data_IF_594864248276
#
_entry.id   IF_594864248276
#
_cell.length_a   1.000
_cell.length_b   1.000
_cell.length_c   1.000
_cell.angle_alpha   90.00
_cell.angle_beta   90.00
_cell.angle_gamma   90.00
#
_symmetry.space_group_name_H-M   'P 1'
#
loop_
_entity.id
_entity.type
_entity.pdbx_description
1 polymer ?
#
# COMPACT_ATOMS: atom_id res chain seq x y z
N UNK A 1 -14.51 3.60 -77.34
CA UNK A 1 -15.66 3.72 -78.37
C UNK A 1 -16.10 4.84 -78.28
N UNK A 2 -15.21 6.21 -78.55
CA UNK A 2 -15.76 7.05 -79.90
C UNK A 2 -16.97 7.65 -78.81
N UNK A 3 -17.20 9.37 -78.91
CA UNK A 3 -16.35 10.32 -79.45
C UNK A 3 -16.35 11.98 -78.82
N UNK A 4 -15.47 12.90 -78.92
CA UNK A 4 -15.15 13.72 -79.36
C UNK A 4 -16.17 15.28 -79.93
N UNK A 5 -16.01 16.14 -79.48
CA UNK A 5 -16.67 17.44 -80.28
C UNK A 5 -16.62 18.62 -79.84
N UNK A 6 -15.43 19.01 -79.90
CA UNK A 6 -14.81 20.46 -80.74
C UNK A 6 -15.58 21.70 -80.90
N UNK A 7 -15.13 22.69 -80.32
CA UNK A 7 -15.64 23.81 -81.25
C UNK A 7 -15.06 25.12 -81.06
N UNK A 8 -14.71 25.60 -80.87
CA UNK A 8 -13.89 26.98 -81.79
C UNK A 8 -15.07 28.42 -81.71
N UNK A 9 -14.16 29.31 -81.00
CA UNK A 9 -13.27 30.62 -81.32
C UNK A 9 -14.17 31.53 -81.67
N UNK A 10 -14.51 32.92 -81.33
CA UNK A 10 -13.41 33.91 -81.92
C UNK A 10 -13.87 35.24 -81.59
N UNK A 11 -12.71 36.07 -81.21
CA UNK A 11 -12.71 37.42 -81.70
C UNK A 11 -13.33 38.47 -81.31
N UNK A 12 -12.71 39.31 -80.44
CA UNK A 12 -12.94 41.03 -80.54
C UNK A 12 -12.66 41.77 -80.01
N UNK A 13 -11.36 42.39 -80.01
CA UNK A 13 -11.10 43.62 -80.22
C UNK A 13 -10.80 44.57 -78.81
N UNK A 14 -10.32 45.01 -78.28
CA UNK A 14 -9.81 46.16 -77.58
C UNK A 14 -10.66 47.52 -77.37
N UNK A 15 -10.68 48.26 -76.45
CA UNK A 15 -10.43 49.60 -76.70
C UNK A 15 -9.80 50.64 -75.46
N UNK A 16 -9.09 51.20 -74.88
CA UNK A 16 -8.37 51.55 -74.32
C UNK A 16 -9.07 52.84 -73.60
N UNK A 17 -8.91 52.67 -71.77
CA UNK A 17 -8.75 54.36 -71.41
C UNK A 17 -8.36 54.33 -69.85
N UNK A 18 -7.38 54.28 -69.68
CA UNK A 18 -7.03 55.53 -68.23
C UNK A 18 -7.96 55.73 -67.39
N UNK A 19 -7.34 55.61 -66.13
CA UNK A 19 -7.60 56.54 -65.01
C UNK A 19 -7.58 55.59 -63.82
N UNK A 20 -6.61 56.25 -62.67
CA UNK A 20 -6.71 56.06 -61.28
C UNK A 20 -6.38 55.01 -60.36
N UNK A 21 -5.45 55.44 -60.12
CA UNK A 21 -4.67 54.69 -58.88
C UNK A 21 -5.19 55.18 -57.55
N UNK A 22 -6.46 54.13 -56.66
CA UNK A 22 -6.16 54.22 -55.86
C UNK A 22 -5.59 53.23 -54.77
N UNK A 23 -4.78 53.60 -54.37
CA UNK A 23 -4.19 52.54 -52.92
C UNK A 23 -5.34 52.45 -52.25
N UNK A 24 -5.88 50.98 -51.87
CA UNK A 24 -6.04 50.16 -50.97
C UNK A 24 -5.05 50.12 -49.72
N UNK A 25 -4.88 50.77 -48.34
CA UNK A 25 -4.21 50.33 -47.57
C UNK A 25 -4.51 48.60 -46.84
N UNK A 26 -3.39 47.55 -46.95
CA UNK A 26 -3.57 46.71 -46.42
C UNK A 26 -3.46 46.73 -45.22
N UNK A 27 -4.90 46.36 -44.38
CA UNK A 27 -5.27 46.51 -42.64
C UNK A 27 -4.29 44.67 -42.72
N UNK A 28 -2.95 44.51 -42.29
CA UNK A 28 -2.85 43.87 -41.42
C UNK A 28 -3.50 43.49 -40.13
N UNK A 29 -4.60 42.35 -40.22
CA UNK A 29 -4.73 42.16 -39.02
C UNK A 29 -4.28 40.82 -38.37
N UNK A 30 -3.84 41.57 -37.43
CA UNK A 30 -3.25 41.00 -36.36
C UNK A 30 -4.23 39.97 -35.57
N UNK A 31 -4.55 38.89 -36.07
CA UNK A 31 -5.51 38.10 -35.01
C UNK A 31 -4.28 37.63 -34.14
N UNK A 32 -4.73 38.50 -32.78
CA UNK A 32 -4.12 38.02 -31.28
C UNK A 32 -5.15 36.64 -31.06
N UNK A 33 -4.60 35.66 -31.78
CA UNK A 33 -4.91 34.32 -30.75
C UNK A 33 -4.47 34.19 -29.18
N UNK A 34 -5.87 34.55 -28.25
CA UNK A 34 -5.66 34.77 -26.86
C UNK A 34 -5.27 32.88 -26.72
N UNK A 35 -4.11 32.60 -26.81
CA UNK A 35 -3.74 30.90 -25.85
C UNK A 35 -4.50 31.23 -24.49
N UNK A 36 -5.82 31.01 -24.59
CA UNK A 36 -5.90 30.71 -22.86
C UNK A 36 -5.66 29.98 -22.34
N UNK A 37 -4.68 29.94 -21.70
CA UNK A 37 -3.63 29.22 -20.56
C UNK A 37 -4.95 28.80 -19.57
N UNK A 38 -5.35 27.22 -19.86
CA UNK A 38 -6.27 26.73 -19.51
C UNK A 38 -5.36 26.63 -17.84
N UNK A 39 -5.98 27.73 -16.49
CA UNK A 39 -5.35 27.35 -15.52
C UNK A 39 -5.63 25.97 -14.99
N UNK A 40 -5.05 25.55 -14.90
CA UNK A 40 -4.98 23.84 -14.54
C UNK A 40 -5.30 24.06 -13.13
N UNK A 41 -6.68 23.51 -12.60
CA UNK A 41 -7.45 24.07 -11.41
C UNK A 41 -5.92 22.64 -10.58
N UNK A 42 -5.32 23.02 -10.01
CA UNK A 42 -4.45 22.11 -9.11
C UNK A 42 -5.35 21.36 -7.99
N UNK A 43 -5.28 19.93 -8.39
CA UNK A 43 -5.85 18.89 -7.36
C UNK A 43 -5.67 18.86 -6.44
N UNK A 44 -6.51 19.09 -5.64
CA UNK A 44 -6.76 18.67 -3.78
C UNK A 44 -6.69 17.69 -3.23
N UNK A 45 -5.85 17.04 -2.46
CA UNK A 45 -6.28 15.64 -1.90
C UNK A 45 -6.61 16.01 -0.41
N UNK A 46 -7.53 15.44 0.26
CA UNK A 46 -7.50 15.97 1.75
C UNK A 46 -6.99 14.78 2.76
N UNK A 47 -6.09 15.15 3.09
CA UNK A 47 -5.52 13.64 4.46
C UNK A 47 -5.83 13.83 5.70
N UNK A 48 -7.11 13.27 5.75
CA UNK A 48 -7.37 13.32 7.14
C UNK A 48 -6.84 12.11 8.48
N UNK A 49 -5.80 12.38 9.15
CA UNK A 49 -5.22 11.56 9.89
C UNK A 49 -5.74 11.31 11.13
N UNK A 50 -5.95 10.12 12.07
CA UNK A 50 -6.43 9.68 13.26
C UNK A 50 -5.12 10.40 14.24
N UNK A 51 -4.12 10.48 14.28
CA UNK A 51 -3.56 11.19 15.48
C UNK A 51 -1.75 11.36 14.25
N UNK A 52 -0.81 12.46 14.49
CA UNK A 52 0.33 12.03 14.26
C UNK A 52 1.56 11.40 14.88
N UNK A 53 1.49 10.09 14.39
CA UNK A 53 2.78 9.17 14.71
C UNK A 53 3.24 8.71 13.49
N UNK A 54 4.53 8.39 14.23
CA UNK A 54 5.80 8.16 13.28
C UNK A 54 5.38 6.85 12.12
N UNK A 55 4.85 6.16 12.58
CA UNK A 55 4.01 5.39 11.42
C UNK A 55 2.76 5.76 10.84
N UNK A 56 2.15 6.28 11.00
CA UNK A 56 1.22 7.23 9.83
C UNK A 56 1.93 8.21 8.97
N UNK A 57 2.86 9.02 9.35
CA UNK A 57 3.64 9.51 8.71
C UNK A 57 4.71 9.30 7.68
N UNK A 58 5.26 8.23 7.86
CA UNK A 58 5.98 7.32 6.72
C UNK A 58 4.92 6.51 5.81
N UNK A 59 3.70 6.68 6.11
CA UNK A 59 2.75 6.08 4.74
C UNK A 59 2.37 7.35 4.24
N UNK A 60 1.72 8.41 4.74
CA UNK A 60 1.39 10.02 4.43
C UNK A 60 2.77 9.84 3.29
N UNK A 61 3.90 9.87 3.65
CA UNK A 61 5.04 10.29 2.41
C UNK A 61 5.06 9.41 1.26
N UNK A 62 4.93 7.92 1.87
CA UNK A 62 4.81 7.47 0.85
C UNK A 62 3.79 7.45 -0.47
N UNK A 63 2.24 7.83 0.33
CA UNK A 63 1.01 8.46 -0.55
C UNK A 63 1.56 9.08 -1.24
N UNK A 64 2.28 10.57 -0.29
CA UNK A 64 2.18 11.78 -1.28
C UNK A 64 3.47 11.36 -2.79
N UNK A 65 4.17 10.41 -2.53
CA UNK A 65 5.15 9.77 -3.37
C UNK A 65 5.03 9.83 -5.02
N UNK A 66 4.00 8.64 -4.59
CA UNK A 66 3.19 7.90 -5.34
C UNK A 66 2.08 8.38 -6.09
N UNK A 67 1.24 9.37 -5.54
CA UNK A 67 0.48 9.92 -5.73
C UNK A 67 0.20 11.19 -6.94
N UNK A 68 -0.53 11.39 -7.57
CA UNK A 68 -0.83 11.91 -8.60
C UNK A 68 -0.07 13.71 -8.63
N UNK A 69 0.81 13.82 -9.53
CA UNK A 69 1.70 14.64 -9.76
C UNK A 69 0.92 16.19 -10.11
N UNK A 70 1.74 17.35 -9.26
CA UNK A 70 0.82 18.50 -9.12
C UNK A 70 -0.27 18.30 -8.57
N UNK A 71 -0.07 18.15 -7.54
CA UNK A 71 -1.53 17.85 -6.47
C UNK A 71 -1.18 18.45 -5.21
N UNK A 72 -2.46 19.44 -4.59
CA UNK A 72 -1.83 19.91 -3.43
C UNK A 72 -2.84 18.99 -2.25
N UNK A 73 -1.97 18.44 -0.84
CA UNK A 73 -2.29 18.20 -0.16
C UNK A 73 -2.36 18.99 1.43
N UNK A 74 -3.50 19.00 1.11
CA UNK A 74 -4.40 19.33 2.68
C UNK A 74 -4.12 18.21 3.87
N UNK A 75 -3.99 18.37 5.13
CA UNK A 75 -3.51 17.95 6.28
C UNK A 75 -4.75 17.98 7.03
N UNK A 76 -5.04 17.08 7.87
CA UNK A 76 -5.79 17.17 8.91
C UNK A 76 -5.90 16.37 10.00
N UNK A 77 -5.30 17.10 11.16
CA UNK A 77 -4.99 15.92 12.19
C UNK A 77 -6.33 16.16 13.05
N UNK A 78 -6.66 14.59 13.68
CA UNK A 78 -7.87 14.71 14.71
C UNK A 78 -7.22 14.58 16.44
N UNK A 79 -6.36 14.56 16.01
CA UNK A 79 -5.82 13.65 17.64
C UNK A 79 -6.24 12.80 18.72
N UNK A 80 -6.36 11.96 18.09
CA UNK A 80 -7.16 11.04 18.45
C UNK A 80 -9.06 11.08 19.02
N UNK A 81 -9.41 12.31 18.56
CA UNK A 81 -10.61 12.93 18.95
C UNK A 81 -11.35 12.47 18.04
N UNK A 82 -12.50 11.99 18.07
CA UNK A 82 -13.45 11.17 16.92
C UNK A 82 -14.52 12.69 16.51
N UNK A 83 -14.85 12.95 17.87
CA UNK A 83 -15.89 14.39 17.47
C UNK A 83 -15.01 15.30 16.67
N UNK A 84 -13.83 15.65 16.65
CA UNK A 84 -12.81 16.47 16.33
C UNK A 84 -12.25 16.42 14.74
N UNK A 85 -12.56 14.65 14.70
CA UNK A 85 -12.40 13.87 12.99
C UNK A 85 -13.74 14.62 12.37
N UNK A 86 -14.97 14.48 12.78
CA UNK A 86 -16.38 14.79 12.14
C UNK A 86 -16.20 16.36 11.56
N UNK A 87 -16.11 16.97 13.24
CA UNK A 87 -15.76 18.62 12.46
C UNK A 87 -15.07 18.51 10.79
N UNK A 88 -13.65 18.01 11.44
CA UNK A 88 -12.92 18.18 10.26
C UNK A 88 -13.34 17.30 8.79
N UNK A 89 -13.99 16.18 8.92
CA UNK A 89 -14.27 15.72 7.62
C UNK A 89 -15.84 16.33 7.13
N UNK A 90 -16.35 17.37 8.07
CA UNK A 90 -17.59 18.21 7.61
C UNK A 90 -16.79 19.28 6.58
N UNK A 91 -15.66 19.80 7.48
CA UNK A 91 -15.10 20.97 6.75
C UNK A 91 -14.44 20.51 4.91
N UNK A 92 -13.76 19.24 5.24
CA UNK A 92 -13.23 19.03 4.11
C UNK A 92 -14.58 18.50 3.18
N UNK A 93 -15.45 17.77 3.38
CA UNK A 93 -16.82 18.07 2.59
C UNK A 93 -16.65 19.16 1.86
N UNK A 94 -17.12 20.24 2.61
CA UNK A 94 -16.98 21.77 2.12
C UNK A 94 -15.81 21.95 1.37
N UNK A 95 -14.78 21.34 1.00
CA UNK A 95 -13.87 22.06 0.27
C UNK A 95 -13.94 21.46 -1.47
N UNK A 96 -12.74 21.95 -2.15
CA UNK A 96 -12.38 21.62 -3.39
C UNK A 96 -11.92 20.05 -3.42
N UNK A 97 -11.60 19.10 -2.27
CA UNK A 97 -10.64 18.03 -2.51
C UNK A 97 -11.70 17.13 -3.15
N UNK A 98 -11.00 16.34 -4.22
CA UNK A 98 -11.46 15.74 -4.74
C UNK A 98 -11.42 13.76 -4.63
N UNK A 99 -10.54 13.85 -3.87
CA UNK A 99 -10.36 12.70 -2.75
C UNK A 99 -10.13 12.75 -1.67
N UNK A 100 -10.56 12.43 -0.82
CA UNK A 100 -10.11 12.17 0.94
C UNK A 100 -9.26 10.68 1.05
N UNK A 101 -8.16 10.85 1.76
CA UNK A 101 -7.35 9.77 2.53
C UNK A 101 -7.43 9.50 3.93
N UNK A 102 -7.96 8.57 3.88
CA UNK A 102 -8.15 8.63 5.58
C UNK A 102 -6.75 7.62 6.49
N UNK A 103 -6.23 7.75 7.18
CA UNK A 103 -5.05 7.14 7.80
C UNK A 103 -6.18 7.13 9.21
N UNK A 104 -5.96 5.75 9.12
CA UNK A 104 -6.12 4.92 10.97
C UNK A 104 -7.30 4.91 10.63
N UNK A 105 -8.17 4.24 11.78
CA UNK A 105 -9.40 3.83 12.13
C UNK A 105 -10.67 4.85 12.11
N UNK A 106 -9.85 5.77 13.17
CA UNK A 106 -11.01 6.82 13.41
C UNK A 106 -10.81 7.72 12.49
N UNK A 107 -9.92 8.15 11.52
CA UNK A 107 -10.31 9.11 10.38
C UNK A 107 -11.31 8.43 9.43
N UNK A 108 -11.53 6.86 9.51
CA UNK A 108 -12.25 6.57 8.39
C UNK A 108 -13.45 6.36 8.92
N UNK A 109 -13.95 6.18 10.06
CA UNK A 109 -14.95 6.16 10.82
C UNK A 109 -15.42 7.68 10.53
N UNK A 110 -14.74 8.55 10.61
CA UNK A 110 -15.15 9.77 10.81
C UNK A 110 -15.28 10.65 9.36
N UNK A 111 -14.97 10.31 8.41
CA UNK A 111 -14.81 10.80 6.72
C UNK A 111 -16.47 9.46 6.10
N UNK A 112 -16.51 8.76 7.01
CA UNK A 112 -17.67 7.55 5.89
C UNK A 112 -18.93 8.28 6.52
N UNK A 113 -18.34 8.58 7.48
CA UNK A 113 -19.94 9.30 8.65
C UNK A 113 -20.25 10.49 8.07
N UNK A 114 -19.78 11.52 7.34
CA UNK A 114 -19.64 12.73 7.14
C UNK A 114 -19.39 13.05 5.41
N UNK A 115 -18.72 12.16 5.02
CA UNK A 115 -18.13 12.15 3.70
C UNK A 115 -18.88 11.21 2.51
N UNK A 116 -20.07 11.85 1.67
CA UNK A 116 -20.79 10.50 0.92
C UNK A 116 -20.25 10.80 -0.61
N UNK A 117 -19.91 12.23 -1.18
CA UNK A 117 -20.36 12.59 -2.50
C UNK A 117 -18.50 13.00 -3.11
N UNK A 118 -17.71 12.26 -2.05
CA UNK A 118 -15.77 12.46 -2.38
C UNK A 118 -15.39 11.05 -2.44
N UNK A 119 -15.13 10.53 -3.39
CA UNK A 119 -14.23 9.65 -3.26
C UNK A 119 -13.07 9.24 -2.09
N UNK A 120 -13.08 8.10 -0.91
CA UNK A 120 -12.27 8.33 0.24
C UNK A 120 -11.71 7.09 0.32
N UNK A 121 -10.24 7.02 0.38
CA UNK A 121 -9.60 5.78 0.05
C UNK A 121 -8.93 5.53 1.72
N UNK A 122 -8.73 4.83 2.33
CA UNK A 122 -8.00 4.85 3.40
C UNK A 122 -7.05 3.55 3.65
N UNK A 123 -6.37 4.08 4.65
CA UNK A 123 -5.31 3.04 4.94
C UNK A 123 -4.54 3.11 6.24
N UNK A 124 -3.33 2.30 6.66
CA UNK A 124 -3.19 2.21 7.94
C UNK A 124 -3.87 1.42 8.95
N UNK A 125 -4.86 0.68 8.52
CA UNK A 125 -6.12 0.21 9.00
C UNK A 125 -5.90 -1.61 9.33
N UNK A 126 -6.14 -2.09 10.73
CA UNK A 126 -6.12 -3.35 10.99
C UNK A 126 -7.36 -4.04 10.47
N UNK A 127 -7.65 -5.13 10.09
CA UNK A 127 -8.73 -6.00 9.66
C UNK A 127 -9.81 -4.92 9.50
N UNK A 128 -10.17 -4.44 8.15
CA UNK A 128 -11.03 -3.19 7.83
C UNK A 128 -12.34 -3.44 8.01
N UNK A 129 -12.84 -4.90 7.82
CA UNK A 129 -13.32 -5.69 7.80
C UNK A 129 -14.63 -5.96 9.22
N UNK A 130 -13.87 -5.55 10.14
CA UNK A 130 -14.86 -5.71 11.50
C UNK A 130 -15.12 -4.69 11.98
N UNK A 131 -14.72 -3.31 10.95
CA UNK A 131 -14.98 -1.89 11.20
C UNK A 131 -16.04 -1.44 10.31
N UNK A 132 -17.08 -2.48 9.75
CA UNK A 132 -17.71 -2.15 8.93
C UNK A 132 -17.32 -0.60 7.96
N UNK A 133 -16.35 -0.78 7.67
CA UNK A 133 -15.82 0.33 6.42
C UNK A 133 -16.16 0.66 4.90
N UNK A 134 -17.46 -0.74 5.15
CA UNK A 134 -18.13 -0.61 3.50
C UNK A 134 -18.89 1.05 2.95
N UNK A 135 -18.95 1.32 1.71
CA UNK A 135 -19.83 2.65 1.51
C UNK A 135 -19.30 2.73 0.06
N UNK A 136 -20.29 3.19 -0.67
CA UNK A 136 -20.47 2.64 -2.29
C UNK A 136 -18.97 3.90 -2.40
N UNK A 137 -18.82 5.27 -1.55
CA UNK A 137 -17.59 5.73 -2.18
C UNK A 137 -16.48 5.61 -1.67
N UNK A 138 -16.37 4.79 -0.61
CA UNK A 138 -15.14 3.98 0.20
C UNK A 138 -13.88 2.83 -0.02
N UNK A 139 -12.85 2.70 -0.30
CA UNK A 139 -12.16 2.14 -0.14
C UNK A 139 -10.81 1.89 0.17
N UNK A 140 -9.47 0.98 0.22
CA UNK A 140 -8.66 1.31 1.07
C UNK A 140 -7.36 0.15 0.44
N UNK A 141 -6.48 0.21 1.41
CA UNK A 141 -5.43 -0.77 1.30
C UNK A 141 -5.38 -1.71 3.06
N UNK A 142 -4.92 -2.62 2.55
CA UNK A 142 -4.71 -3.37 3.90
C UNK A 142 -3.35 -3.08 4.72
N UNK A 143 -3.54 -3.41 6.32
CA UNK A 143 -2.25 -3.34 6.56
C UNK A 143 -1.62 -4.77 6.93
N UNK A 144 -2.11 -6.14 6.03
CA UNK A 144 -1.61 -7.09 6.45
C UNK A 144 -1.05 -7.67 4.98
N UNK A 145 -0.38 -9.03 5.11
CA UNK A 145 0.36 -9.76 4.51
C UNK A 145 -0.39 -11.10 4.20
N UNK A 146 -0.57 -11.14 2.39
CA UNK A 146 -1.55 -12.33 2.70
C UNK A 146 -0.39 -13.59 2.98
N UNK A 147 -1.21 -14.62 3.58
CA UNK A 147 -0.30 -15.87 4.12
C UNK A 147 0.30 -16.20 2.83
N UNK A 148 -0.08 -16.37 1.63
CA UNK A 148 0.33 -17.17 0.46
C UNK A 148 1.80 -16.41 0.24
N UNK A 149 1.52 -15.29 0.07
CA UNK A 149 2.73 -14.56 0.10
C UNK A 149 3.93 -14.72 0.92
N UNK A 150 3.69 -14.73 2.34
CA UNK A 150 4.38 -14.86 3.50
C UNK A 150 5.30 -16.43 2.83
N UNK A 151 4.20 -17.35 3.18
CA UNK A 151 4.89 -18.74 3.09
C UNK A 151 5.62 -18.87 1.29
N UNK A 152 5.52 -18.70 0.55
CA UNK A 152 6.38 -18.30 -0.79
C UNK A 152 7.22 -17.57 -0.18
N UNK A 153 7.36 -17.04 -0.07
CA UNK A 153 9.13 -16.01 0.38
C UNK A 153 9.80 -17.00 1.33
N UNK A 154 9.06 -17.24 2.43
CA UNK A 154 9.94 -18.26 3.56
C UNK A 154 10.67 -19.87 2.50
N UNK A 155 9.45 -19.88 1.77
CA UNK A 155 10.23 -21.50 0.82
C UNK A 155 10.92 -20.76 0.22
N UNK A 156 11.52 -19.61 -0.34
CA UNK A 156 12.35 -19.03 -0.97
C UNK A 156 13.65 -18.90 -0.38
N UNK A 157 13.37 -18.44 0.71
CA UNK A 157 14.37 -18.28 1.70
C UNK A 157 15.07 -19.53 2.17
N UNK A 158 13.90 -20.43 3.01
CA UNK A 158 14.69 -21.32 3.79
C UNK A 158 14.23 -22.94 2.65
N UNK A 159 14.55 -23.10 1.50
CA UNK A 159 13.92 -24.34 0.75
C UNK A 159 13.98 -25.81 1.63
N UNK A 160 15.00 -25.53 2.75
CA UNK A 160 14.98 -27.24 3.23
C UNK A 160 13.77 -26.84 4.99
N UNK A 161 12.84 -26.12 5.19
CA UNK A 161 12.78 -25.90 6.30
C UNK A 161 10.82 -26.43 6.11
N UNK A 162 10.79 -27.69 6.89
CA UNK A 162 9.44 -27.82 6.69
C UNK A 162 8.31 -27.86 7.97
N UNK A 163 8.62 -28.17 9.11
CA UNK A 163 7.86 -27.43 10.49
C UNK A 163 8.00 -26.30 10.63
N UNK A 164 6.96 -25.78 10.72
CA UNK A 164 6.93 -24.15 11.40
C UNK A 164 6.48 -24.83 12.95
N UNK A 165 7.00 -24.21 13.94
CA UNK A 165 5.79 -23.85 15.28
C UNK A 165 5.31 -22.72 15.51
N UNK A 166 4.29 -22.87 15.94
CA UNK A 166 3.97 -21.03 16.17
C UNK A 166 3.26 -21.90 17.42
N UNK A 167 3.72 -20.08 18.69
CA UNK A 167 3.29 -20.50 20.07
C UNK A 167 2.27 -19.02 19.88
N UNK A 168 0.66 -19.38 20.52
CA UNK A 168 -0.14 -18.48 20.48
C UNK A 168 -0.84 -18.91 21.26
N UNK A 169 -1.65 -18.02 21.92
CA UNK A 169 -3.27 -18.21 22.62
C UNK A 169 -4.08 -19.05 22.09
N UNK A 170 -4.57 -19.81 22.41
CA UNK A 170 -5.79 -20.92 22.10
C UNK A 170 -6.85 -20.70 21.39
N UNK A 171 -7.26 -18.88 21.26
CA UNK A 171 -8.57 -17.99 20.65
C UNK A 171 -7.68 -17.71 19.41
N UNK A 172 -6.46 -17.58 18.88
CA UNK A 172 -5.96 -16.76 18.42
C UNK A 172 -6.07 -18.31 16.82
N UNK A 173 -5.71 -19.29 17.09
CA UNK A 173 -5.40 -20.30 16.31
C UNK A 173 -6.77 -20.43 15.25
N UNK A 174 -8.25 -20.01 15.27
CA UNK A 174 -8.89 -19.92 14.98
C UNK A 174 -8.41 -18.86 13.62
N UNK A 175 -8.35 -17.57 13.74
CA UNK A 175 -7.60 -16.85 12.77
C UNK A 175 -6.44 -17.66 11.70
N UNK A 176 -5.48 -18.36 12.24
CA UNK A 176 -4.72 -19.16 11.78
C UNK A 176 -4.96 -19.96 10.66
N UNK A 177 -6.37 -20.36 10.49
CA UNK A 177 -6.93 -21.79 9.73
C UNK A 177 -6.28 -21.42 8.17
N UNK A 178 -6.73 -19.98 7.41
CA UNK A 178 -6.14 -19.59 6.49
C UNK A 178 -4.49 -20.00 6.11
N UNK A 179 -3.94 -19.82 7.24
CA UNK A 179 -2.73 -19.69 7.10
C UNK A 179 -2.07 -21.31 6.89
N UNK A 180 -2.87 -22.40 7.81
CA UNK A 180 -2.61 -23.70 7.36
C UNK A 180 -2.62 -24.25 6.03
N UNK A 181 -3.62 -23.93 5.30
CA UNK A 181 -3.74 -24.01 4.27
C UNK A 181 -3.06 -23.56 3.41
N UNK A 182 -2.56 -22.33 3.35
CA UNK A 182 -1.47 -21.67 2.62
C UNK A 182 -0.13 -22.51 3.08
N UNK A 183 -0.08 -22.17 4.40
CA UNK A 183 1.21 -23.72 4.59
C UNK A 183 1.55 -24.61 3.73
N UNK A 184 0.50 -25.24 4.12
CA UNK A 184 0.71 -26.93 2.97
C UNK A 184 1.00 -26.69 1.75
N UNK A 185 0.23 -26.16 1.08
CA UNK A 185 0.31 -25.46 -0.40
C UNK A 185 1.88 -24.95 -1.05
N UNK A 186 2.61 -24.61 0.25
CA UNK A 186 3.70 -24.29 0.07
C UNK A 186 4.65 -24.99 0.46
N UNK A 187 4.15 -26.48 0.70
CA UNK A 187 4.79 -27.54 1.47
C UNK A 187 5.33 -27.39 3.06
N UNK A 188 4.68 -26.51 4.08
CA UNK A 188 5.47 -26.04 5.19
C UNK A 188 3.97 -27.06 5.72
N UNK A 189 4.74 -27.65 6.91
CA UNK A 189 3.49 -28.27 7.91
C UNK A 189 3.22 -26.95 9.29
N UNK A 190 2.48 -26.75 9.29
CA UNK A 190 2.06 -25.34 10.70
C UNK A 190 1.83 -26.81 11.97
N UNK A 191 2.16 -26.38 13.22
CA UNK A 191 2.56 -26.90 14.08
C UNK A 191 2.07 -25.98 15.53
N UNK A 192 0.87 -25.79 16.23
CA UNK A 192 0.17 -25.15 17.20
C UNK A 192 0.70 -25.80 18.06
N UNK A 193 1.49 -24.54 19.32
CA UNK A 193 1.55 -25.00 20.69
C UNK A 193 0.94 -24.31 21.71
N UNK A 194 -0.33 -24.14 22.72
CA UNK A 194 -1.00 -23.43 22.66
C UNK A 194 -0.23 -23.30 23.95
N UNK A 195 -0.57 -21.39 24.52
CA UNK A 195 -0.39 -20.86 25.65
C UNK A 195 -1.59 -20.09 26.28
N UNK A 196 -2.25 -20.26 27.34
CA UNK A 196 -3.27 -19.56 27.97
C UNK A 196 -2.85 -18.49 28.85
N UNK A 197 -1.52 -18.65 29.30
CA UNK A 197 -0.84 -17.30 29.83
C UNK A 197 0.68 -17.58 29.67
N UNK A 198 1.66 -16.38 29.93
CA UNK A 198 2.99 -16.24 29.60
C UNK A 198 3.71 -17.41 30.13
N UNK A 199 3.03 -18.04 31.50
CA UNK A 199 3.60 -19.14 32.66
C UNK A 199 3.79 -20.46 31.44
N UNK A 200 2.78 -20.47 30.85
CA UNK A 200 3.22 -21.79 29.97
C UNK A 200 3.95 -21.65 28.81
N UNK A 201 4.73 -20.35 28.38
CA UNK A 201 5.26 -20.13 27.39
C UNK A 201 6.76 -20.84 27.77
N UNK A 202 7.54 -20.85 29.01
CA UNK A 202 8.87 -22.25 28.52
C UNK A 202 8.37 -23.12 28.74
N UNK A 203 7.18 -23.80 28.79
CA UNK A 203 6.66 -25.38 28.34
C UNK A 203 6.71 -25.72 26.75
N UNK A 204 5.52 -25.01 26.44
CA UNK A 204 5.22 -24.91 25.20
C UNK A 204 6.37 -24.52 24.11
N UNK A 205 7.31 -23.73 24.37
CA UNK A 205 8.77 -23.46 23.31
C UNK A 205 9.75 -24.45 23.89
N UNK A 206 9.62 -25.65 25.23
CA UNK A 206 10.58 -26.30 24.47
C UNK A 206 9.96 -27.42 24.27
N UNK A 207 8.81 -27.92 24.01
CA UNK A 207 8.10 -28.78 23.31
C UNK A 207 8.32 -28.04 21.63
N UNK A 208 8.08 -27.01 21.29
CA UNK A 208 7.74 -26.61 20.08
C UNK A 208 9.57 -26.87 19.70
N UNK A 209 10.49 -26.69 19.86
CA UNK A 209 11.88 -26.52 20.07
C UNK A 209 12.53 -27.78 19.52
N UNK A 210 11.69 -29.06 20.10
CA UNK A 210 11.76 -30.19 20.21
C UNK A 210 11.19 -31.18 18.79
N UNK A 211 10.51 -30.07 18.02
CA UNK A 211 9.52 -30.80 17.25
C UNK A 211 9.54 -29.94 15.81
N UNK A 212 9.78 -29.10 16.22
CA UNK A 212 10.43 -28.15 14.86
C UNK A 212 11.16 -27.52 14.30
N UNK A 213 11.13 -27.13 13.36
CA UNK A 213 12.11 -26.86 12.54
C UNK A 213 12.84 -25.39 12.71
N UNK A 214 11.66 -24.79 12.43
CA UNK A 214 11.67 -22.99 12.90
C UNK A 214 10.42 -22.92 14.00
N UNK A 215 10.63 -21.62 14.61
CA UNK A 215 9.86 -21.00 15.26
C UNK A 215 9.23 -19.94 14.02
N UNK A 216 7.53 -19.74 14.19
CA UNK A 216 6.84 -18.28 13.80
C UNK A 216 6.47 -17.97 14.57
N UNK A 217 6.74 -16.36 14.60
CA UNK A 217 6.17 -15.58 15.84
C UNK A 217 5.09 -14.99 15.27
N UNK A 218 3.91 -14.86 15.65
CA UNK A 218 2.69 -14.38 15.44
C UNK A 218 2.47 -13.43 16.21
N UNK A 219 1.66 -12.00 15.91
CA UNK A 219 1.02 -11.13 16.95
C UNK A 219 0.27 -11.70 17.89
N UNK A 220 0.52 -12.08 19.44
CA UNK A 220 0.23 -12.58 20.21
C UNK A 220 0.45 -11.81 21.90
N UNK A 221 -0.35 -11.06 22.55
CA UNK A 221 0.21 -10.44 23.70
C UNK A 221 0.17 -11.04 25.03
N UNK A 222 0.13 -12.52 24.53
CA UNK A 222 -0.02 -13.50 25.62
C UNK A 222 1.81 -14.13 25.68
N UNK A 223 1.82 -14.31 24.32
CA UNK A 223 3.23 -15.24 23.90
C UNK A 223 4.12 -14.26 24.04
N UNK A 224 3.88 -13.08 23.73
CA UNK A 224 5.30 -11.57 23.36
C UNK A 224 4.90 -10.37 24.65
N UNK A 225 5.61 -10.83 25.40
CA UNK A 225 5.68 -10.28 26.47
C UNK A 225 7.39 -8.78 26.83
N UNK A 226 7.62 -7.98 27.55
CA UNK A 226 8.91 -7.74 26.97
C UNK A 226 10.01 -8.56 27.68
N UNK A 227 9.31 -9.60 28.95
CA UNK A 227 10.24 -10.64 29.47
C UNK A 227 10.10 -11.64 28.80
N UNK A 228 9.28 -12.65 27.81
CA UNK A 228 9.53 -13.48 27.18
C UNK A 228 9.99 -13.69 25.94
N UNK A 229 10.11 -12.52 25.56
CA UNK A 229 10.82 -12.34 24.13
C UNK A 229 11.97 -12.64 24.06
N UNK A 230 12.76 -11.89 25.15
CA UNK A 230 14.43 -12.49 25.07
C UNK A 230 14.84 -13.82 25.23
N UNK A 231 13.90 -14.04 26.33
CA UNK A 231 13.61 -15.92 26.68
C UNK A 231 13.92 -16.98 25.45
N UNK A 232 12.51 -16.10 24.70
CA UNK A 232 12.32 -17.11 23.43
C UNK A 232 13.39 -17.20 22.42
N UNK A 233 14.16 -15.59 22.10
CA UNK A 233 15.14 -15.82 21.20
C UNK A 233 16.04 -16.22 21.87
N UNK A 234 16.40 -16.41 22.94
CA UNK A 234 17.88 -17.06 23.55
C UNK A 234 17.66 -18.44 23.65
N UNK A 235 16.53 -19.20 23.98
CA UNK A 235 16.10 -20.37 23.98
C UNK A 235 16.34 -20.98 22.42
N UNK A 236 15.66 -20.41 21.64
CA UNK A 236 15.40 -21.03 20.73
C UNK A 236 16.70 -20.94 19.57
N UNK A 237 17.58 -19.98 20.25
CA UNK A 237 19.06 -19.79 19.42
C UNK A 237 19.77 -21.02 19.66
N UNK A 238 20.07 -20.68 21.36
CA UNK A 238 20.92 -22.35 22.10
C UNK A 238 20.51 -23.67 21.60
N UNK A 239 18.99 -23.50 21.11
CA UNK A 239 18.86 -24.72 20.78
C UNK A 239 18.73 -24.82 18.96
N UNK A 240 19.38 -23.82 18.26
CA UNK A 240 19.69 -24.06 17.36
C UNK A 240 18.28 -23.77 16.06
N UNK A 241 17.50 -23.59 16.66
CA UNK A 241 15.74 -23.51 15.94
C UNK A 241 15.64 -22.06 15.60
N UNK A 242 15.81 -21.54 13.80
CA UNK A 242 16.42 -20.29 13.77
C UNK A 242 14.47 -19.53 13.93
N UNK A 243 14.27 -18.59 14.26
CA UNK A 243 13.25 -17.70 15.03
C UNK A 243 12.94 -16.96 13.09
N UNK A 244 11.29 -17.13 12.72
CA UNK A 244 10.89 -15.56 11.94
C UNK A 244 10.18 -15.11 12.87
N UNK A 245 10.30 -13.38 12.66
CA UNK A 245 9.46 -12.81 13.06
C UNK A 245 8.69 -11.83 11.92
N UNK A 246 7.68 -10.86 12.56
CA UNK A 246 6.99 -10.21 12.15
C UNK A 246 7.21 -8.55 11.91
N UNK A 247 8.76 -8.33 12.30
CA UNK A 247 8.94 -6.77 12.45
C UNK A 247 10.79 -7.44 12.49
N UNK A 248 11.48 -5.71 12.03
CA UNK A 248 12.54 -5.89 12.17
C UNK A 248 12.98 -5.90 13.62
N UNK A 249 12.83 -5.76 14.17
CA UNK A 249 12.92 -5.25 15.71
C UNK A 249 12.98 -6.84 16.30
N UNK A 250 12.65 -7.79 15.75
CA UNK A 250 12.66 -9.22 15.97
C UNK A 250 14.00 -9.77 15.71
N UNK A 251 14.58 -9.85 14.11
CA UNK A 251 15.66 -9.62 14.04
C UNK A 251 16.79 -8.79 14.20
N UNK A 252 16.64 -7.72 14.77
CA UNK A 252 17.88 -7.30 15.31
C UNK A 252 18.15 -7.41 16.77
N UNK A 253 16.64 -8.23 17.50
CA UNK A 253 16.93 -8.99 18.48
C UNK A 253 17.87 -10.37 18.27
N UNK A 254 17.96 -10.75 16.92
CA UNK A 254 18.46 -12.27 17.42
C UNK A 254 17.74 -12.94 16.14
N UNK A 255 17.19 -12.94 16.13
CA UNK A 255 16.11 -14.01 14.76
C UNK A 255 15.93 -13.81 13.41
N UNK A 256 16.28 -15.10 13.29
CA UNK A 256 16.69 -15.40 11.50
C UNK A 256 16.42 -14.28 10.17
N UNK A 257 15.39 -13.76 10.45
CA UNK A 257 14.65 -13.44 9.05
C UNK A 257 13.39 -12.68 9.89
N UNK A 258 12.71 -11.59 9.59
CA UNK A 258 11.43 -10.66 9.56
C UNK A 258 10.54 -10.63 8.31
N UNK A 259 9.76 -11.04 8.21
CA UNK A 259 8.42 -10.25 7.30
C UNK A 259 7.45 -9.45 7.93
N UNK A 260 7.93 -8.33 7.26
CA UNK A 260 6.77 -7.19 8.02
C UNK A 260 6.34 -6.32 6.87
N UNK A 261 5.54 -5.28 7.15
CA UNK A 261 4.29 -4.54 6.11
C UNK A 261 5.63 -2.98 6.77
N UNK A 262 6.24 -2.72 5.45
CA UNK A 262 6.39 -1.15 5.24
C UNK A 262 5.48 -0.15 5.40
N UNK A 263 5.36 0.80 6.38
CA UNK A 263 4.48 1.75 6.11
C UNK A 263 4.25 2.48 5.14
N UNK A 264 5.69 3.09 4.43
CA UNK A 264 6.00 3.76 3.39
C UNK A 264 5.52 3.31 2.22
N UNK A 265 5.55 1.99 1.95
CA UNK A 265 4.76 0.93 0.76
C UNK A 265 3.77 0.97 0.97
N UNK A 266 2.54 0.86 1.99
CA UNK A 266 0.96 0.93 2.26
C UNK A 266 0.90 2.39 2.02
N UNK A 267 1.46 3.46 1.43
CA UNK A 267 1.63 4.79 1.51
C UNK A 267 1.23 4.74 0.03
N UNK A 268 2.37 4.19 -0.66
CA UNK A 268 2.82 4.02 -2.23
C UNK A 268 1.79 3.17 -2.77
N UNK A 269 1.23 2.11 -2.20
CA UNK A 269 0.10 1.45 -2.85
C UNK A 269 -0.98 2.27 -2.88
N UNK A 270 -1.46 2.81 -1.38
CA UNK A 270 -2.63 4.08 -1.44
C UNK A 270 -2.45 5.10 -2.61
N UNK A 271 -1.02 5.91 -3.04
CA UNK A 271 -1.40 6.71 -3.90
C UNK A 271 -1.54 6.08 -4.81
N UNK A 272 -0.84 5.04 -5.43
CA UNK A 272 -1.25 4.27 -6.95
C UNK A 272 -2.73 4.11 -7.28
N UNK A 273 -3.35 3.94 -5.63
CA UNK A 273 -5.22 3.53 -5.94
C UNK A 273 -5.45 4.94 -6.37
N UNK A 274 -5.00 6.00 -4.90
CA UNK A 274 -5.81 7.85 -5.59
C UNK A 274 -5.34 8.07 -6.86
N UNK A 275 -4.23 7.67 -7.72
CA UNK A 275 -3.95 8.07 -8.39
C UNK A 275 -5.07 7.69 -10.04
N UNK A 276 -5.33 5.98 -9.94
CA UNK A 276 -6.07 5.46 -10.67
C UNK A 276 -7.58 5.84 -10.65
N UNK A 277 -8.16 6.20 -9.37
CA UNK A 277 -9.44 6.40 -9.06
C UNK A 277 -9.57 7.80 -9.76
N UNK A 278 -8.78 8.96 -9.83
CA UNK A 278 -8.66 10.58 -10.21
C UNK A 278 -8.48 10.02 -11.75
N UNK A 279 -7.81 9.41 -12.21
CA UNK A 279 -7.25 9.03 -13.37
C UNK A 279 -8.66 8.69 -14.59
N UNK A 280 -10.22 8.16 -13.46
CA UNK A 280 -11.30 8.00 -14.18
C UNK A 280 -11.81 6.63 -13.66
N UNK A 281 -10.79 5.68 -13.02
CA UNK A 281 -11.49 4.51 -13.06
C UNK A 281 -12.51 4.80 -12.04
N UNK A 282 -13.84 4.62 -12.57
CA UNK A 282 -14.98 5.00 -11.74
C UNK A 282 -15.38 4.30 -10.98
N UNK A 283 -14.60 3.17 -10.88
CA UNK A 283 -15.59 1.59 -10.01
C UNK A 283 -14.59 1.34 -8.95
N UNK A 284 -14.65 1.89 -7.71
CA UNK A 284 -13.75 1.66 -6.81
C UNK A 284 -13.84 0.66 -6.13
N UNK A 285 -12.48 -0.57 -5.86
CA UNK A 285 -12.76 -1.65 -5.94
C UNK A 285 -13.08 -1.70 -4.83
N UNK A 286 -13.95 -3.08 -4.85
CA UNK A 286 -15.20 -3.31 -3.49
C UNK A 286 -14.17 -4.17 -2.59
N UNK A 287 -13.40 -4.43 -2.70
CA UNK A 287 -12.29 -5.14 -1.80
C UNK A 287 -11.22 -4.49 -1.66
N UNK A 288 -10.58 -3.90 0.06
CA UNK A 288 -9.25 -3.35 0.03
C UNK A 288 -8.29 -4.22 -0.98
N UNK A 289 -7.01 -3.37 -1.49
CA UNK A 289 -6.08 -3.93 -1.50
C UNK A 289 -5.23 -4.66 -0.85
N UNK A 290 -4.54 -5.51 -1.00
CA UNK A 290 -3.33 -6.05 0.08
C UNK A 290 -1.95 -5.61 -0.71
N UNK A 291 -1.33 -4.99 0.04
CA UNK A 291 -0.04 -5.03 -0.17
C UNK A 291 0.84 -5.75 -0.48
N UNK A 292 1.70 -5.85 -1.86
CA UNK A 292 2.42 -6.63 -2.62
C UNK A 292 4.16 -6.50 -1.88
N UNK A 293 4.25 -5.65 -1.35
CA UNK A 293 5.63 -5.74 -1.19
C UNK A 293 6.07 -5.88 0.18
N UNK A 294 6.53 -7.14 0.90
CA UNK A 294 7.51 -7.26 2.06
C UNK A 294 8.68 -6.31 2.38
N UNK A 295 8.56 -5.53 3.45
CA UNK A 295 10.06 -5.46 4.01
C UNK A 295 10.65 -6.78 4.64
N UNK A 296 11.46 -7.44 4.28
CA UNK A 296 12.33 -8.46 4.65
C UNK A 296 13.97 -8.57 5.28
N UNK A 297 13.99 -8.34 6.41
CA UNK A 297 15.32 -7.94 7.44
C UNK A 297 15.41 -9.15 7.80
N UNK A 298 17.07 -9.27 7.70
CA UNK A 298 17.86 -10.68 8.12
C UNK A 298 19.15 -10.52 8.69
N UNK A 299 19.30 -11.64 10.10
CA UNK A 299 20.09 -11.11 10.59
C UNK A 299 21.53 -12.24 10.30
N UNK A 300 22.20 -11.49 10.02
CA UNK A 300 23.64 -12.44 8.86
C UNK A 300 24.41 -13.41 10.04
N UNK A 301 24.37 -12.53 11.23
CA UNK A 301 25.23 -13.46 12.43
C UNK A 301 24.33 -14.27 13.00
N UNK A 302 22.98 -14.58 12.94
CA UNK A 302 22.24 -15.44 13.58
C UNK A 302 22.22 -16.58 12.30
N UNK A 303 22.89 -16.35 11.20
CA UNK A 303 22.56 -16.95 9.79
C UNK A 303 23.75 -17.88 9.82
N UNK A 304 25.00 -17.53 10.14
CA UNK A 304 26.08 -18.21 10.31
C UNK A 304 26.31 -18.95 11.46
N UNK A 305 25.59 -18.26 12.54
CA UNK A 305 25.70 -19.53 13.62
C UNK A 305 24.92 -20.50 14.15
N UNK A 306 23.59 -20.63 12.92
CA UNK A 306 22.97 -21.21 12.59
C UNK A 306 23.49 -22.14 11.40
N UNK A 307 24.37 -22.10 10.71
CA UNK A 307 25.38 -22.76 9.68
C UNK A 307 23.86 -22.56 8.64
N UNK A 308 23.00 -21.36 8.31
CA UNK A 308 21.92 -21.15 7.11
C UNK A 308 22.64 -20.26 6.02
N UNK A 309 22.45 -20.72 5.10
CA UNK A 309 22.67 -19.91 3.53
C UNK A 309 21.50 -19.50 2.64
N UNK A 310 21.52 -18.32 3.15
CA UNK A 310 19.94 -17.87 2.34
C UNK A 310 20.95 -18.47 0.22
N UNK A 311 19.65 -18.79 -0.32
CA UNK A 311 20.19 -19.09 -2.02
C UNK A 311 20.35 -17.20 -2.29
N UNK A 312 21.18 -17.50 -3.15
CA UNK A 312 21.72 -16.19 -3.77
C UNK A 312 20.72 -15.27 -4.40
N UNK A 313 19.85 -16.04 -5.10
CA UNK A 313 18.19 -15.55 -5.92
C UNK A 313 17.61 -14.64 -4.75
N UNK A 314 17.87 -15.04 -3.67
CA UNK A 314 16.79 -14.15 -2.52
C UNK A 314 17.31 -12.61 -2.60
N UNK A 315 18.70 -12.70 -2.38
CA UNK A 315 19.30 -11.27 -2.11
C UNK A 315 18.97 -10.43 -2.23
N UNK A 316 18.39 -10.11 -3.30
CA UNK A 316 18.18 -8.76 -3.47
C UNK A 316 16.45 -8.50 -3.08
N UNK A 317 15.60 -9.07 -2.59
CA UNK A 317 14.43 -9.36 -1.99
C UNK A 317 14.95 -8.42 -0.66
N UNK A 318 16.06 -8.91 -0.04
CA UNK A 318 16.79 -8.19 1.50
C UNK A 318 16.17 -6.49 1.52
N UNK A 319 15.93 -6.06 2.23
CA UNK A 319 15.75 -4.59 2.37
C UNK A 319 16.78 -4.42 3.59
N UNK A 320 17.32 -4.97 4.70
CA UNK A 320 17.88 -4.31 5.42
C UNK A 320 18.52 -5.59 6.07
N UNK A 321 19.77 -6.05 6.89
CA UNK A 321 20.62 -6.79 7.09
C UNK A 321 21.14 -6.51 8.80
N UNK A 322 21.13 -7.02 9.39
CA UNK A 322 21.91 -7.46 10.78
C UNK A 322 23.42 -7.66 11.42
#
# INVERSE_FOLDING_TARGET
MIKLGDGIASVGRAVHRTGARIALPLALMFGLTAVGESESVALEIAILKSSSIGAYEQAIEGFKAAGPSGTIYAEYDMQGDLDQGKKLAKKIRASEASLVVAVGLKAALAAKLEIVDVPIVYMMILDPSKHNLSASNMTGTLLEIPAERQFKILRAFLPNLHRLGILSNSGNFAKLKDFSAQAAANAFQLQEFPVESEKDVPQQLRSLLGSSDALWLVPDSTVLTNESIGFILETSLARRVPVIGFSPEFTRLGALLSLSVSYGEVGRETGLLAKRILDGDRKLPAKPIPIERLKITVNLKTARFLGIEFPKEVNHLIDETY
#
